data_IF_144809881807
#
_entry.id   IF_144809881807
#
_cell.length_a   1.000
_cell.length_b   1.000
_cell.length_c   1.000
_cell.angle_alpha   90.00
_cell.angle_beta   90.00
_cell.angle_gamma   90.00
#
_symmetry.space_group_name_H-M   'P 1'
#
loop_
_entity.id
_entity.type
_entity.pdbx_description
1 polymer ?
#
# COMPACT_ATOMS: atom_id res chain seq x y z
N UNK A 1 7.75 1.01 -16.82
CA UNK A 1 7.94 0.31 -16.08
C UNK A 1 9.39 0.18 -14.81
N UNK A 2 10.31 0.30 -15.48
CA UNK A 2 11.54 0.84 -15.09
C UNK A 2 12.13 1.90 -14.82
N UNK A 3 11.81 2.80 -15.79
CA UNK A 3 12.31 4.27 -15.14
C UNK A 3 11.03 4.76 -13.76
N UNK A 4 9.85 4.01 -13.70
CA UNK A 4 9.20 4.56 -12.79
C UNK A 4 9.86 3.35 -11.51
N UNK A 5 10.39 2.27 -11.05
CA UNK A 5 10.96 1.84 -10.33
C UNK A 5 12.53 2.54 -9.65
N UNK A 6 12.98 2.82 -10.83
CA UNK A 6 14.30 3.52 -10.47
C UNK A 6 13.95 5.03 -9.74
N UNK A 7 12.70 6.21 -9.83
CA UNK A 7 12.16 6.98 -9.29
C UNK A 7 11.64 6.55 -8.20
N UNK A 8 10.98 5.48 -8.27
CA UNK A 8 10.38 5.56 -6.37
C UNK A 8 11.56 4.97 -5.25
N UNK A 9 12.17 4.10 -6.19
CA UNK A 9 13.81 4.01 -5.39
C UNK A 9 14.17 5.15 -5.12
N UNK A 10 14.67 6.06 -5.56
CA UNK A 10 14.92 7.56 -5.92
C UNK A 10 14.25 8.49 -4.81
N UNK A 11 13.06 8.59 -4.77
CA UNK A 11 12.35 9.01 -3.68
C UNK A 11 12.31 8.21 -2.88
N UNK A 12 12.22 7.37 -1.87
CA UNK A 12 12.43 6.67 -1.12
C UNK A 12 13.50 6.75 -0.27
N UNK A 13 14.38 6.54 -0.72
CA UNK A 13 15.96 6.71 -0.53
C UNK A 13 16.56 8.16 0.20
N UNK A 14 15.86 9.41 -0.89
CA UNK A 14 15.82 10.41 -0.55
C UNK A 14 15.37 11.29 0.62
N UNK A 15 14.11 10.39 0.64
CA UNK A 15 13.23 11.00 2.34
C UNK A 15 13.70 10.38 3.50
N UNK A 16 14.81 9.24 3.08
CA UNK A 16 14.96 9.00 4.11
C UNK A 16 16.33 9.84 5.01
N UNK A 17 16.97 10.52 4.22
CA UNK A 17 18.01 11.28 4.39
C UNK A 17 17.15 12.77 4.88
N UNK A 18 16.13 13.40 4.40
CA UNK A 18 15.44 14.04 5.00
C UNK A 18 14.78 14.12 6.36
N UNK A 19 14.62 12.99 6.63
CA UNK A 19 14.24 12.49 7.73
C UNK A 19 14.58 11.98 8.76
N UNK A 20 15.89 11.42 8.58
CA UNK A 20 16.54 11.19 9.64
C UNK A 20 17.37 12.52 10.52
N UNK A 21 17.86 12.17 11.44
CA UNK A 21 18.15 13.49 12.34
C UNK A 21 19.54 13.44 12.38
N UNK A 22 20.15 12.32 12.19
CA UNK A 22 21.96 12.33 11.88
C UNK A 22 22.33 11.41 11.02
N UNK A 23 23.71 11.67 10.19
CA UNK A 23 23.69 10.88 8.76
C UNK A 23 23.74 9.03 8.88
N UNK A 24 24.42 9.15 10.62
CA UNK A 24 24.35 7.41 10.75
C UNK A 24 23.06 6.78 11.53
N UNK A 25 22.16 7.75 11.61
CA UNK A 25 20.59 6.83 11.05
C UNK A 25 20.25 7.23 9.85
N UNK A 26 20.12 7.75 8.97
CA UNK A 26 20.15 7.14 7.58
C UNK A 26 20.78 6.28 7.04
N UNK A 27 22.09 6.17 7.37
CA UNK A 27 22.87 4.48 6.50
C UNK A 27 22.23 3.43 7.55
N UNK A 28 22.12 3.35 8.65
CA UNK A 28 21.06 2.34 9.71
C UNK A 28 19.64 2.14 8.82
N UNK A 29 18.77 3.38 8.92
CA UNK A 29 17.70 3.05 7.92
C UNK A 29 18.04 2.19 6.25
N UNK A 30 19.01 2.85 5.90
CA UNK A 30 18.73 2.36 4.47
C UNK A 30 19.73 1.08 4.01
N UNK A 31 20.41 0.59 5.49
CA UNK A 31 20.96 -0.75 5.89
C UNK A 31 19.88 -1.86 6.05
N UNK A 32 18.99 -1.78 6.65
CA UNK A 32 17.73 -2.23 7.37
C UNK A 32 17.05 -2.66 5.70
N UNK A 33 16.93 -1.72 5.06
CA UNK A 33 16.08 -1.70 3.87
C UNK A 33 16.62 -2.90 2.81
N UNK A 34 17.49 -2.97 2.81
CA UNK A 34 18.33 -4.38 1.84
C UNK A 34 19.07 -5.05 2.55
N UNK A 35 19.11 -5.05 3.77
CA UNK A 35 19.82 -6.42 4.92
C UNK A 35 19.06 -7.89 4.72
N UNK A 36 19.39 -9.00 4.23
CA UNK A 36 18.64 -10.15 4.52
C UNK A 36 18.80 -10.79 5.64
N UNK A 37 19.31 -9.92 6.53
CA UNK A 37 19.56 -10.40 8.30
C UNK A 37 18.44 -10.22 8.81
N UNK A 38 17.84 -11.85 9.55
CA UNK A 38 16.77 -11.78 9.64
C UNK A 38 14.72 -11.58 9.15
N UNK A 39 15.86 -12.58 8.15
CA UNK A 39 14.54 -12.37 6.81
C UNK A 39 13.28 -13.62 7.80
N UNK A 40 11.72 -13.34 8.27
CA UNK A 40 11.19 -14.26 8.55
C UNK A 40 10.17 -14.55 7.52
N UNK A 41 10.12 -16.08 6.99
CA UNK A 41 9.23 -16.06 6.02
C UNK A 41 7.89 -17.14 6.84
N UNK A 42 6.84 -17.08 6.31
CA UNK A 42 5.33 -17.81 7.01
C UNK A 42 5.78 -18.99 6.33
N UNK A 43 5.64 -20.11 8.01
CA UNK A 43 5.54 -21.97 7.34
C UNK A 43 3.92 -22.29 5.99
N UNK A 44 3.17 -21.41 6.10
CA UNK A 44 2.63 -22.01 5.28
C UNK A 44 2.51 -22.05 3.71
N UNK A 45 3.35 -21.04 3.02
CA UNK A 45 3.61 -20.84 1.64
C UNK A 45 4.72 -21.61 1.61
N UNK A 46 5.78 -21.63 2.98
CA UNK A 46 7.37 -22.06 2.42
C UNK A 46 8.00 -23.13 2.77
N UNK A 47 6.67 -23.87 3.25
CA UNK A 47 6.92 -25.21 4.26
C UNK A 47 7.93 -26.19 3.55
N UNK A 48 8.27 -26.24 2.25
CA UNK A 48 9.40 -27.14 2.06
C UNK A 48 10.65 -26.40 1.79
N UNK A 49 11.13 -25.43 1.96
CA UNK A 49 12.36 -24.97 2.11
C UNK A 49 12.89 -24.58 3.72
N UNK A 50 11.53 -25.34 4.62
CA UNK A 50 11.89 -25.49 5.90
C UNK A 50 13.67 -26.33 6.39
N UNK A 51 13.49 -27.53 5.35
CA UNK A 51 14.26 -28.17 5.78
C UNK A 51 15.96 -28.27 5.36
N UNK A 52 16.32 -27.00 4.44
CA UNK A 52 17.50 -26.39 3.51
C UNK A 52 18.08 -25.09 4.08
N UNK A 53 17.59 -24.42 5.06
CA UNK A 53 17.29 -23.18 5.49
C UNK A 53 17.26 -22.47 6.76
N UNK A 54 17.79 -22.85 7.79
CA UNK A 54 17.56 -22.12 9.07
C UNK A 54 18.74 -21.37 9.71
N UNK A 55 19.88 -21.45 8.50
CA UNK A 55 21.10 -20.33 8.64
C UNK A 55 20.46 -19.01 7.98
N UNK A 56 20.01 -18.82 7.14
CA UNK A 56 19.65 -17.88 6.27
C UNK A 56 17.80 -16.97 6.64
N UNK A 57 17.37 -18.33 6.55
CA UNK A 57 15.78 -18.04 7.05
C UNK A 57 15.27 -18.41 7.88
N UNK A 58 14.19 -17.26 9.18
CA UNK A 58 13.22 -18.00 10.40
C UNK A 58 11.92 -18.31 9.66
N UNK A 59 11.36 -19.41 10.25
CA UNK A 59 10.23 -19.65 9.92
C UNK A 59 9.54 -19.10 11.29
N UNK A 60 7.93 -18.93 10.58
CA UNK A 60 6.91 -18.04 11.83
C UNK A 60 6.48 -16.84 11.37
N UNK A 61 6.63 -15.80 12.13
CA UNK A 61 4.68 -14.99 12.00
C UNK A 61 5.30 -13.71 11.54
N UNK A 62 5.29 -13.34 10.27
CA UNK A 62 6.27 -12.65 9.22
C UNK A 62 5.84 -11.03 10.00
N UNK A 63 4.45 -10.51 10.34
CA UNK A 63 4.36 -9.35 10.36
C UNK A 63 3.62 -8.94 12.35
N UNK A 64 4.12 -9.76 13.21
CA UNK A 64 3.91 -9.03 14.25
C UNK A 64 4.52 -7.69 14.86
N UNK A 65 5.95 -7.62 14.46
CA UNK A 65 6.03 -5.99 14.61
C UNK A 65 5.43 -4.63 14.21
N UNK A 66 4.34 -5.27 13.15
CA UNK A 66 3.40 -4.23 12.18
C UNK A 66 2.31 -4.70 12.46
N UNK A 67 1.73 -5.09 13.33
CA UNK A 67 -0.20 -5.55 13.65
C UNK A 67 -0.58 -5.92 12.33
N UNK A 68 0.35 -7.08 11.37
CA UNK A 68 0.17 -7.06 10.13
C UNK A 68 -0.68 -8.55 10.17
N UNK A 69 -1.73 -8.82 9.70
CA UNK A 69 -2.42 -10.31 9.74
C UNK A 69 -2.26 -11.10 8.63
N UNK A 70 -2.36 -12.88 8.16
CA UNK A 70 -2.25 -13.04 7.20
C UNK A 70 -2.71 -13.06 6.00
N UNK A 71 -3.91 -12.09 5.81
CA UNK A 71 -4.08 -11.28 4.66
C UNK A 71 -3.30 -10.40 4.18
N UNK A 72 -2.40 -9.64 5.24
CA UNK A 72 -1.63 -8.37 4.62
C UNK A 72 -1.11 -8.35 3.42
N UNK A 73 -0.48 -9.80 3.24
CA UNK A 73 0.59 -10.20 2.13
C UNK A 73 -0.38 -10.04 0.87
N UNK A 74 -1.42 -10.26 0.63
CA UNK A 74 -3.03 -10.68 -0.39
C UNK A 74 -2.93 -9.23 -0.91
N UNK A 75 -3.28 -8.53 0.32
CA UNK A 75 -3.31 -7.03 0.03
C UNK A 75 -2.74 -6.39 -0.68
N UNK A 76 -1.24 -6.26 0.07
CA UNK A 76 0.01 -5.91 -0.54
C UNK A 76 0.08 -6.42 -2.16
N UNK A 77 -0.06 -7.50 -2.44
CA UNK A 77 0.22 -7.84 -3.60
C UNK A 77 -0.99 -7.24 -4.38
N UNK A 78 -2.07 -7.19 -4.42
CA UNK A 78 -3.39 -6.77 -5.14
C UNK A 78 -3.02 -5.15 -5.22
N UNK A 79 -2.87 -4.43 -4.14
CA UNK A 79 -2.64 -3.04 -3.97
C UNK A 79 -1.23 -2.93 -5.04
N UNK A 80 -0.73 -3.91 -5.00
CA UNK A 80 0.50 -3.70 -5.80
C UNK A 80 0.36 -3.74 -7.62
N UNK A 81 -0.53 -4.67 -7.80
CA UNK A 81 -1.12 -4.59 -8.53
C UNK A 81 -2.27 -3.91 -9.47
N UNK A 82 -2.72 -3.89 -8.51
CA UNK A 82 -4.09 -2.17 -8.89
C UNK A 82 -2.88 -1.14 -8.83
N UNK A 83 -2.60 -1.26 -8.49
CA UNK A 83 -1.15 0.44 -8.53
C UNK A 83 -0.85 0.71 -10.06
N UNK A 84 0.21 -0.49 -10.66
CA UNK A 84 0.41 -0.65 -11.58
C UNK A 84 -0.40 -1.21 -12.94
N UNK A 85 -1.09 -1.85 -12.72
CA UNK A 85 -2.73 -2.11 -13.62
C UNK A 85 -3.36 -0.80 -14.60
N UNK A 86 -3.40 -0.28 -13.49
CA UNK A 86 -4.43 1.27 -13.80
C UNK A 86 -3.88 2.60 -14.39
N UNK A 87 -4.45 3.06 -15.08
CA UNK A 87 -4.23 4.18 -15.77
C UNK A 87 -4.05 5.44 -14.75
N UNK A 88 -3.00 5.73 -14.39
CA UNK A 88 -2.81 7.17 -13.77
C UNK A 88 -3.73 7.99 -13.93
N UNK A 89 -4.21 9.21 -13.05
CA UNK A 89 -5.04 10.31 -13.05
C UNK A 89 -4.57 11.15 -14.43
N UNK A 90 -3.34 11.35 -14.56
CA UNK A 90 -2.87 12.20 -15.68
C UNK A 90 -3.28 11.41 -17.21
N UNK A 91 -3.52 10.39 -17.06
CA UNK A 91 -3.76 9.64 -18.66
C UNK A 91 -5.19 9.49 -18.58
N UNK A 92 -6.05 9.58 -17.77
CA UNK A 92 -7.36 9.32 -17.33
C UNK A 92 -7.75 10.66 -17.87
N UNK A 93 -7.09 12.06 -17.22
CA UNK A 93 -7.07 13.41 -17.96
C UNK A 93 -7.33 13.01 -19.28
N UNK A 94 -6.21 13.21 -20.10
CA UNK A 94 -6.94 13.08 -21.59
C UNK A 94 -8.44 12.50 -22.34
N UNK A 95 -8.94 11.24 -21.52
CA UNK A 95 -9.97 10.18 -22.14
C UNK A 95 -11.11 11.05 -21.24
N UNK A 96 -10.75 11.64 -20.02
CA UNK A 96 -11.83 12.89 -20.31
C UNK A 96 -12.10 13.81 -20.79
N UNK A 97 -11.32 14.63 -21.46
CA UNK A 97 -11.55 15.85 -22.47
C UNK A 97 -12.22 14.84 -23.71
N UNK A 98 -11.98 13.37 -24.03
CA UNK A 98 -12.00 13.07 -24.75
C UNK A 98 -13.64 12.43 -24.95
N UNK A 99 -14.31 12.11 -23.33
CA UNK A 99 -15.58 11.81 -23.54
C UNK A 99 -16.44 12.23 -22.60
N UNK A 100 -16.13 13.71 -22.60
CA UNK A 100 -16.67 14.22 -20.66
C UNK A 100 -17.88 14.04 -20.51
N UNK A 101 -18.87 13.45 -21.97
CA UNK A 101 -20.58 13.70 -21.30
C UNK A 101 -20.70 12.47 -20.77
N UNK A 102 -20.06 10.85 -20.65
CA UNK A 102 -19.85 9.76 -19.87
C UNK A 102 -19.93 9.71 -18.61
N UNK A 103 -18.59 10.53 -18.38
CA UNK A 103 -18.22 11.36 -16.94
C UNK A 103 -19.37 12.65 -16.26
N UNK A 104 -20.07 13.38 -16.90
CA UNK A 104 -20.78 13.71 -16.52
C UNK A 104 -22.29 13.62 -16.15
N UNK A 105 -22.16 12.58 -17.26
CA UNK A 105 -23.80 11.36 -15.85
C UNK A 105 -23.50 10.40 -15.31
N UNK A 106 -22.45 9.99 -15.11
CA UNK A 106 -22.17 9.06 -14.39
C UNK A 106 -21.96 10.01 -12.34
N UNK A 107 -21.49 11.06 -12.58
CA UNK A 107 -21.08 12.33 -11.60
C UNK A 107 -22.73 12.46 -11.37
N UNK A 108 -23.64 13.15 -12.01
CA UNK A 108 -25.02 13.24 -11.99
C UNK A 108 -25.51 12.15 -11.26
N UNK A 109 -25.26 10.88 -11.41
CA UNK A 109 -25.91 9.87 -10.91
C UNK A 109 -26.02 9.57 -9.18
N UNK A 110 -24.19 9.32 -9.16
CA UNK A 110 -23.43 9.78 -7.81
C UNK A 110 -23.75 10.85 -6.86
N UNK A 111 -24.09 12.26 -7.46
CA UNK A 111 -24.39 13.33 -6.67
C UNK A 111 -25.66 12.84 -6.60
N UNK A 112 -26.78 12.62 -7.08
CA UNK A 112 -28.45 12.16 -6.64
C UNK A 112 -28.01 10.94 -5.83
N UNK A 113 -27.30 10.04 -5.65
CA UNK A 113 -27.63 9.26 -4.67
C UNK A 113 -26.89 9.52 -3.35
N UNK A 114 -25.79 10.47 -3.65
CA UNK A 114 -25.56 10.91 -2.51
C UNK A 114 -26.56 12.31 -1.74
N UNK A 115 -26.88 12.82 -2.49
CA UNK A 115 -28.34 13.64 -2.26
C UNK A 115 -29.16 13.15 -1.21
N UNK A 116 -29.30 11.78 -2.01
CA UNK A 116 -30.71 10.63 -1.27
C UNK A 116 -29.92 10.10 -0.25
N UNK A 117 -28.95 9.90 -0.14
CA UNK A 117 -28.45 9.55 1.16
C UNK A 117 -28.40 10.59 2.43
N UNK A 118 -28.34 11.94 2.79
CA UNK A 118 -28.09 12.98 3.07
C UNK A 118 -29.43 13.02 3.94
N UNK A 119 -30.31 12.64 3.68
CA UNK A 119 -31.77 12.69 4.49
C UNK A 119 -31.80 11.66 5.26
N UNK A 120 -31.08 11.23 5.68
CA UNK A 120 -31.06 9.91 6.71
C UNK A 120 -30.43 10.08 7.74
N UNK A 121 -31.88 10.81 8.91
CA UNK A 121 -31.44 11.32 10.41
C UNK A 121 -30.67 10.08 10.79
N UNK A 122 -29.80 10.60 11.43
CA UNK A 122 -28.73 9.95 12.22
C UNK A 122 -28.88 10.52 13.57
N UNK A 123 -30.03 9.59 13.84
CA UNK A 123 -30.38 9.46 15.67
C UNK A 123 -29.47 10.12 16.54
N UNK A 124 -29.04 11.15 17.25
CA UNK A 124 -28.30 11.41 18.31
C UNK A 124 -28.37 10.79 18.76
N UNK A 125 -27.86 9.61 19.32
CA UNK A 125 -27.54 8.51 20.80
C UNK A 125 -26.90 9.89 21.69
N UNK A 126 -27.98 9.94 22.33
CA UNK A 126 -27.44 10.84 23.90
C UNK A 126 -26.87 9.00 24.65
N UNK A 127 -25.31 10.00 24.91
CA UNK A 127 -24.83 9.12 25.38
C UNK A 127 -25.62 9.45 26.80
N UNK A 128 -26.19 8.84 27.98
CA UNK A 128 -26.50 8.41 29.17
C UNK A 128 -25.18 8.19 29.68
N UNK A 129 -24.73 9.33 30.24
CA UNK A 129 -23.45 9.52 31.06
C UNK A 129 -23.81 9.53 32.36
#
# INVERSE_FOLDING_TARGET
ILAWFITFNFVNIAWIFFRAKEWDDAIKVLSSMFSLDNVVLPEKYFKFLIEYNEIYFRFGTVYENILGKDNTTIFIIIGFIVALAFKNSMEKMKTFYLRPYLFTIFGIIIFYYCISNMTKYTEFLYFNF
#
